data_IF_505420348587
#
_entry.id   IF_505420348587
#
_cell.length_a   1.000
_cell.length_b   1.000
_cell.length_c   1.000
_cell.angle_alpha   90.00
_cell.angle_beta   90.00
_cell.angle_gamma   90.00
#
_symmetry.space_group_name_H-M   'P 1'
#
loop_
_entity.id
_entity.type
_entity.pdbx_description
1 polymer ?
#
# COMPACT_ATOMS: atom_id res chain seq x y z
N UNK A 1 -5.86 12.49 34.34
CA UNK A 1 -5.05 11.47 33.14
C UNK A 1 -6.08 11.85 32.18
N UNK A 2 -6.63 12.59 31.19
CA UNK A 2 -8.02 12.82 30.10
C UNK A 2 -7.81 11.40 29.14
N UNK A 3 -8.90 11.16 28.98
CA UNK A 3 -9.35 9.79 28.47
C UNK A 3 -9.59 10.29 26.90
N UNK A 4 -9.33 11.51 26.79
CA UNK A 4 -9.27 12.14 25.62
C UNK A 4 -7.68 12.19 24.51
N UNK A 5 -6.69 11.66 25.60
CA UNK A 5 -5.58 11.82 24.66
C UNK A 5 -5.00 10.54 24.26
N UNK A 6 -6.10 9.54 24.58
CA UNK A 6 -6.16 8.16 23.79
C UNK A 6 -6.85 7.83 21.99
N UNK A 7 -7.25 9.02 22.10
CA UNK A 7 -8.03 9.22 20.50
C UNK A 7 -7.78 9.66 19.91
N UNK A 8 -6.39 9.93 19.85
CA UNK A 8 -5.54 10.59 18.93
C UNK A 8 -4.54 9.96 17.90
N UNK A 9 -4.42 8.88 17.86
CA UNK A 9 -3.53 7.95 17.18
C UNK A 9 -4.40 6.87 16.67
N UNK A 10 -5.56 6.65 16.52
CA UNK A 10 -6.46 5.89 16.05
C UNK A 10 -7.07 6.41 14.90
N UNK A 11 -6.96 5.50 13.77
CA UNK A 11 -7.34 5.12 12.77
C UNK A 11 -9.10 5.34 12.71
N UNK A 12 -9.77 6.27 12.74
CA UNK A 12 -11.19 5.90 12.47
C UNK A 12 -11.45 5.05 11.47
N UNK A 13 -12.88 4.64 11.61
CA UNK A 13 -13.37 4.20 10.45
C UNK A 13 -12.86 4.46 8.68
N UNK A 14 -13.16 5.16 8.74
CA UNK A 14 -13.09 6.00 7.42
C UNK A 14 -11.62 6.01 6.96
N UNK A 15 -10.19 6.26 7.96
CA UNK A 15 -9.33 5.96 7.72
C UNK A 15 -8.54 4.26 7.46
N UNK A 16 -9.17 3.76 8.18
CA UNK A 16 -8.43 2.15 7.93
C UNK A 16 -9.53 2.11 6.45
N UNK A 17 -10.52 2.77 6.29
CA UNK A 17 -11.15 2.07 4.33
C UNK A 17 -10.48 2.31 4.07
N UNK A 18 -9.69 3.74 3.63
CA UNK A 18 -8.94 4.37 2.92
C UNK A 18 -7.23 3.77 2.73
N UNK A 19 -6.82 3.04 4.02
CA UNK A 19 -5.58 2.25 4.25
C UNK A 19 -5.86 0.96 2.74
N UNK A 20 -7.23 0.36 3.46
CA UNK A 20 -7.21 -1.15 3.19
C UNK A 20 -7.37 -0.85 1.62
N UNK A 21 -8.12 0.19 0.95
CA UNK A 21 -8.59 0.35 -0.39
C UNK A 21 -7.21 0.68 -1.11
N UNK A 22 -6.37 1.42 -0.36
CA UNK A 22 -4.76 1.85 -0.91
C UNK A 22 -3.84 0.88 -1.05
N UNK A 23 -4.14 -0.43 0.38
CA UNK A 23 -3.43 -0.94 -0.03
C UNK A 23 -3.96 -2.06 -0.76
N UNK A 24 -5.18 -2.38 -1.46
CA UNK A 24 -5.93 -3.08 -2.52
C UNK A 24 -5.47 -2.92 -4.03
N UNK A 25 -5.50 -1.69 -4.34
CA UNK A 25 -5.03 -0.63 -5.40
C UNK A 25 -3.68 -1.09 -6.05
N UNK A 26 -2.82 -1.01 -4.68
CA UNK A 26 -1.42 -1.25 -4.63
C UNK A 26 -0.83 -3.08 -5.17
N UNK A 27 -1.53 -3.63 -4.48
CA UNK A 27 -1.83 -5.47 -4.91
C UNK A 27 -2.30 -5.68 -6.04
N UNK A 28 -3.66 -4.57 -6.83
CA UNK A 28 -4.21 -4.91 -7.96
C UNK A 28 -3.25 -4.52 -9.56
N UNK A 29 -2.44 -3.18 -9.10
CA UNK A 29 -1.24 -3.23 -9.97
C UNK A 29 -0.52 -3.41 -9.76
N UNK A 30 0.08 -4.31 -9.24
CA UNK A 30 1.65 -5.11 -8.34
C UNK A 30 0.81 -5.99 -9.63
N UNK A 31 0.01 -7.11 -9.41
CA UNK A 31 -0.71 -8.38 -10.05
C UNK A 31 -0.44 -7.85 -11.66
N UNK A 32 -1.00 -7.10 -12.13
CA UNK A 32 -0.74 -6.84 -13.65
C UNK A 32 0.47 -6.07 -14.26
N UNK A 33 1.03 -5.88 -13.56
CA UNK A 33 2.33 -5.54 -13.06
C UNK A 33 3.35 -6.88 -13.59
N UNK A 34 3.67 -7.42 -12.48
CA UNK A 34 4.15 -8.84 -12.82
C UNK A 34 3.42 -9.81 -13.62
N UNK A 35 2.25 -10.07 -14.16
CA UNK A 35 1.52 -10.38 -15.22
C UNK A 35 2.27 -9.78 -16.75
N UNK A 36 2.12 -8.49 -16.72
CA UNK A 36 2.12 -8.15 -18.20
C UNK A 36 4.01 -7.57 -18.26
N UNK A 37 4.44 -7.89 -17.45
CA UNK A 37 6.11 -7.58 -17.39
C UNK A 37 6.20 -5.88 -17.86
N UNK A 38 5.12 -4.95 -17.98
CA UNK A 38 5.38 -3.35 -17.80
C UNK A 38 4.25 -2.89 -16.75
N UNK A 39 4.36 -1.47 -16.11
CA UNK A 39 4.17 -0.63 -15.73
C UNK A 39 2.65 -0.71 -16.12
N UNK A 40 1.85 -1.13 -14.65
CA UNK A 40 0.44 -0.79 -14.70
C UNK A 40 0.10 1.02 -15.14
N UNK A 41 -0.26 1.49 -16.22
CA UNK A 41 -0.52 3.05 -16.29
C UNK A 41 -1.69 3.43 -15.41
N UNK A 42 -1.94 2.79 -14.31
CA UNK A 42 -2.93 3.37 -13.29
C UNK A 42 -1.84 3.44 -11.54
N UNK A 43 -0.48 3.15 -12.09
CA UNK A 43 0.09 2.55 -10.70
C UNK A 43 0.45 4.27 -9.44
N UNK A 44 0.48 4.31 -8.65
CA UNK A 44 0.56 5.89 -8.68
C UNK A 44 2.78 6.06 -8.78
N UNK A 45 2.64 7.18 -9.69
CA UNK A 45 3.70 7.16 -10.19
C UNK A 45 5.09 7.24 -8.89
N UNK A 46 5.11 6.86 -7.86
CA UNK A 46 5.90 7.18 -7.28
C UNK A 46 6.98 6.04 -6.25
N UNK A 47 7.25 4.74 -7.27
CA UNK A 47 8.12 3.84 -6.59
C UNK A 47 9.25 3.61 -8.13
N UNK A 48 9.01 4.78 -9.09
CA UNK A 48 10.13 5.16 -9.69
C UNK A 48 11.22 5.05 -9.76
N UNK A 49 11.37 4.93 -8.43
CA UNK A 49 13.01 4.47 -8.01
C UNK A 49 13.29 3.27 -9.06
N UNK A 50 12.92 2.46 -8.96
CA UNK A 50 13.01 1.01 -9.29
C UNK A 50 13.49 1.23 -11.30
N UNK A 51 12.65 2.08 -11.69
CA UNK A 51 12.91 2.66 -13.11
C UNK A 51 14.19 3.23 -12.95
N UNK A 52 14.73 4.25 -12.54
CA UNK A 52 15.77 4.48 -12.11
C UNK A 52 17.35 4.35 -12.07
N UNK A 53 16.97 3.20 -10.64
CA UNK A 53 17.94 2.15 -10.98
C UNK A 53 18.24 0.82 -11.67
N UNK A 54 17.14 0.93 -12.80
CA UNK A 54 16.98 -0.42 -13.76
C UNK A 54 16.73 -0.17 -14.87
N UNK A 55 16.91 1.33 -14.96
CA UNK A 55 15.83 1.87 -16.87
C UNK A 55 14.64 1.48 -17.58
N UNK A 56 13.70 1.36 -18.14
CA UNK A 56 12.91 1.25 -18.25
C UNK A 56 12.89 -0.07 -18.81
N UNK A 57 13.44 -1.37 -18.32
CA UNK A 57 13.45 -2.77 -18.21
C UNK A 57 12.89 -3.21 -17.95
N UNK A 58 12.51 -4.96 -17.91
CA UNK A 58 11.18 -5.61 -17.43
C UNK A 58 11.51 -5.94 -15.85
N UNK A 59 13.28 -5.43 -15.76
CA UNK A 59 13.75 -5.48 -14.31
C UNK A 59 12.88 -4.55 -13.17
N UNK A 60 13.29 -3.74 -14.12
CA UNK A 60 12.25 -2.01 -12.84
C UNK A 60 11.18 -2.56 -12.43
N UNK A 61 9.90 -3.02 -13.86
CA UNK A 61 8.52 -3.24 -13.74
C UNK A 61 8.81 -4.44 -12.04
N UNK A 62 9.11 -5.74 -12.91
CA UNK A 62 9.05 -6.69 -11.54
C UNK A 62 9.47 -6.06 -10.21
N UNK A 63 10.71 -5.31 -9.53
CA UNK A 63 10.92 -4.56 -8.61
C UNK A 63 10.05 -3.74 -8.39
N UNK A 64 9.44 -2.38 -8.96
CA UNK A 64 8.27 -2.54 -8.93
C UNK A 64 6.90 -3.04 -7.90
N UNK A 65 6.53 -3.93 -9.08
CA UNK A 65 6.02 -4.67 -8.92
C UNK A 65 5.80 -4.96 -6.66
N UNK A 66 7.06 -5.52 -7.04
CA UNK A 66 7.37 -6.18 -5.52
C UNK A 66 7.24 -4.92 -4.22
N UNK A 67 7.99 -3.90 -4.30
CA UNK A 67 7.46 -2.83 -4.05
C UNK A 67 6.41 -2.29 -3.49
N UNK A 68 5.63 -2.11 -4.37
CA UNK A 68 4.46 -2.59 -4.71
C UNK A 68 3.15 -3.00 -3.40
N UNK A 69 3.43 -4.38 -3.46
CA UNK A 69 2.86 -5.44 -3.20
C UNK A 69 3.30 -5.95 -1.60
N UNK A 70 4.31 -5.09 -1.32
CA UNK A 70 5.10 -4.99 0.14
C UNK A 70 3.99 -3.64 0.84
N UNK A 71 4.20 -2.52 0.30
CA UNK A 71 3.21 -1.38 0.47
C UNK A 71 1.91 -1.89 0.89
N UNK A 72 1.42 -2.25 0.01
CA UNK A 72 0.17 -2.66 -0.24
C UNK A 72 -0.29 -3.72 1.16
N UNK A 73 0.77 -4.59 1.63
CA UNK A 73 0.17 -5.41 2.52
C UNK A 73 0.40 -5.01 3.92
N UNK A 74 1.73 -4.15 3.60
CA UNK A 74 1.52 -3.42 5.14
C UNK A 74 0.37 -2.28 5.40
N UNK A 75 -0.50 -1.51 4.31
CA UNK A 75 -1.44 -0.48 4.47
C UNK A 75 -2.84 -1.42 4.85
N UNK A 76 -3.12 -2.55 4.44
CA UNK A 76 -4.02 -3.68 4.41
C UNK A 76 -4.15 -3.89 5.95
N UNK A 77 -2.57 -4.38 6.46
CA UNK A 77 -2.15 -5.31 7.61
C UNK A 77 -2.68 -3.53 8.75
N UNK A 78 -2.07 -2.72 8.72
CA UNK A 78 -2.70 -1.65 9.56
C UNK A 78 -3.71 -1.18 9.53
N UNK A 79 -4.87 -1.29 8.21
CA UNK A 79 -6.24 -0.97 8.14
C UNK A 79 -6.82 -2.18 9.45
N UNK A 80 -6.40 -3.35 9.13
CA UNK A 80 -6.73 -4.66 9.81
C UNK A 80 -6.14 -4.71 11.56
N UNK A 81 -5.07 -3.99 11.82
CA UNK A 81 -4.44 -4.38 13.29
C UNK A 81 -5.21 -2.68 13.71
N UNK A 82 -5.87 -1.60 13.41
CA UNK A 82 -6.13 -0.78 13.65
C UNK A 82 -7.57 -1.04 14.10
N UNK A 83 -8.07 -1.76 13.84
CA UNK A 83 -9.70 -2.31 14.61
C UNK A 83 -9.57 -3.48 15.85
N UNK A 84 -8.48 -3.94 15.98
CA UNK A 84 -8.59 -4.61 17.35
C UNK A 84 -8.24 -4.07 18.84
N UNK A 85 -7.98 -2.86 18.62
CA UNK A 85 -7.76 -2.02 20.03
C UNK A 85 -9.05 -1.01 20.52
N UNK A 86 -10.24 -1.30 19.96
CA UNK A 86 -11.46 -0.80 20.46
C UNK A 86 -12.66 -1.42 20.49
N UNK A 87 -12.09 -3.31 21.68
CA UNK A 87 -13.24 -3.64 22.15
C UNK A 87 -12.92 -3.59 23.50
N UNK A 88 -14.10 -3.25 23.99
CA UNK A 88 -13.96 -2.60 25.30
C UNK A 88 -13.54 -4.39 26.32
#
# INVERSE_FOLDING_TARGET
MSTRDAKKGELGAGGRALFFLFGAYLLFGAALTAHDGKLFAGFPPQLDIAFVLFGESKMGAYVEALLAALLGLASIFLALAGGKRGAP
#
